data_IF_043157594482
#
_entry.id   IF_043157594482
#
_cell.length_a   1.000
_cell.length_b   1.000
_cell.length_c   1.000
_cell.angle_alpha   90.00
_cell.angle_beta   90.00
_cell.angle_gamma   90.00
#
_symmetry.space_group_name_H-M   'P 1'
#
loop_
_entity.id
_entity.type
_entity.pdbx_description
1 polymer ?
#
# COMPACT_ATOMS: atom_id res chain seq x y z
N UNK A 1 -2.37 3.26 -17.49
CA UNK A 1 -1.22 3.12 -16.89
C UNK A 1 -0.81 2.20 -15.55
N UNK A 2 -1.47 2.55 -14.25
CA UNK A 2 -1.18 1.89 -12.58
C UNK A 2 -1.26 0.16 -13.15
N UNK A 3 -2.76 0.10 -13.80
CA UNK A 3 -3.15 -1.28 -14.13
C UNK A 3 -1.89 -2.45 -14.29
N UNK A 4 -2.00 -1.58 -15.39
CA UNK A 4 -0.32 -2.54 -16.31
C UNK A 4 0.83 -2.66 -15.74
N UNK A 5 1.53 -1.69 -14.84
CA UNK A 5 2.23 -1.94 -13.76
C UNK A 5 2.20 -2.64 -12.73
N UNK A 6 1.16 -2.97 -11.90
CA UNK A 6 0.90 -3.72 -11.30
C UNK A 6 0.81 -5.18 -11.75
N UNK A 7 -0.19 -5.31 -13.34
CA UNK A 7 -0.32 -6.92 -13.55
C UNK A 7 1.11 -7.39 -13.79
N UNK A 8 1.88 -6.84 -14.31
CA UNK A 8 3.26 -7.19 -14.64
C UNK A 8 4.20 -7.11 -13.44
N UNK A 9 3.70 -6.75 -12.24
CA UNK A 9 4.61 -6.80 -11.05
C UNK A 9 3.68 -8.21 -10.38
N UNK A 10 2.94 -8.73 -10.46
CA UNK A 10 1.88 -9.30 -9.84
C UNK A 10 1.90 -10.84 -10.48
N UNK A 11 2.69 -10.90 -11.94
CA UNK A 11 2.79 -12.09 -12.77
C UNK A 11 4.12 -12.69 -12.06
N UNK A 12 5.45 -12.03 -11.68
CA UNK A 12 6.51 -11.83 -11.01
C UNK A 12 6.49 -12.89 -9.90
N UNK A 13 7.01 -13.76 -9.82
CA UNK A 13 7.26 -14.36 -8.83
C UNK A 13 9.02 -15.47 -8.55
N UNK A 14 9.22 -14.83 -7.76
CA UNK A 14 10.65 -15.05 -7.43
C UNK A 14 11.06 -15.16 -5.50
N UNK A 15 11.32 -15.70 -5.81
CA UNK A 15 12.12 -15.94 -4.12
C UNK A 15 12.81 -14.46 -3.75
N UNK A 16 13.31 -13.73 -4.07
CA UNK A 16 13.63 -12.50 -3.48
C UNK A 16 13.32 -11.11 -4.09
N UNK A 17 12.11 -11.62 -4.41
CA UNK A 17 10.97 -10.14 -4.63
C UNK A 17 10.11 -10.39 -4.31
N UNK A 18 9.58 -9.18 -3.23
CA UNK A 18 8.22 -8.68 -2.72
C UNK A 18 6.90 -9.43 -3.66
N UNK A 19 6.16 -10.23 -3.09
CA UNK A 19 4.80 -10.48 -3.70
C UNK A 19 3.70 -9.43 -3.19
N UNK A 20 3.38 -8.98 -4.55
CA UNK A 20 2.03 -8.68 -4.59
C UNK A 20 0.53 -9.27 -4.37
N UNK A 21 0.04 -9.09 -3.32
CA UNK A 21 -0.69 -10.11 -2.72
C UNK A 21 -2.03 -9.20 -3.31
N UNK A 22 -2.10 -8.09 -3.68
CA UNK A 22 -3.38 -7.35 -4.59
C UNK A 22 -3.19 -6.05 -4.42
N UNK A 23 -4.23 -5.09 -5.28
CA UNK A 23 -4.23 -3.61 -5.34
C UNK A 23 -5.76 -3.40 -5.13
N UNK A 24 -5.67 -2.07 -4.78
CA UNK A 24 -7.62 -1.18 -5.23
C UNK A 24 -6.56 -0.06 -5.42
N UNK A 25 -7.69 0.35 -6.50
CA UNK A 25 -7.29 1.72 -7.67
C UNK A 25 -8.57 2.25 -7.46
N UNK A 26 -9.06 3.36 -6.85
CA UNK A 26 -10.36 4.61 -6.28
C UNK A 26 -10.21 5.47 -6.86
N UNK A 27 -10.67 5.98 -7.83
CA UNK A 27 -11.04 7.18 -8.84
C UNK A 27 -12.71 7.89 -8.18
N UNK A 28 -12.15 8.90 -7.73
CA UNK A 28 -13.98 9.33 -7.24
C UNK A 28 -13.67 10.79 -7.59
N UNK A 29 -14.97 11.60 -7.69
CA UNK A 29 -14.96 12.97 -7.86
C UNK A 29 -15.16 13.17 -6.41
N UNK A 30 -14.24 14.64 -6.64
CA UNK A 30 -14.89 15.61 -5.20
C UNK A 30 -14.79 17.37 -5.07
N UNK A 31 -15.71 17.39 -5.14
CA UNK A 31 -15.96 18.99 -5.01
C UNK A 31 -14.81 19.61 -4.42
N UNK A 32 -13.81 20.33 -4.65
CA UNK A 32 -12.81 21.52 -4.18
C UNK A 32 -12.76 22.57 -4.34
N UNK A 33 -12.63 23.35 -3.82
CA UNK A 33 -12.13 24.70 -4.03
C UNK A 33 -10.88 25.37 -4.15
N UNK A 34 -10.98 25.75 -5.77
CA UNK A 34 -9.60 25.99 -6.09
C UNK A 34 -9.98 27.79 -6.65
N UNK A 35 -8.75 28.49 -5.87
CA UNK A 35 -8.87 29.83 -6.01
C UNK A 35 -10.34 30.90 -5.98
N UNK A 36 -11.36 30.45 -5.02
CA UNK A 36 -12.75 31.06 -4.74
C UNK A 36 -13.96 30.29 -5.55
N UNK A 37 -13.46 28.95 -6.32
CA UNK A 37 -14.58 28.47 -7.39
C UNK A 37 -14.41 27.17 -7.11
N UNK A 38 -15.49 26.44 -6.67
CA UNK A 38 -15.63 24.79 -6.91
C UNK A 38 -15.17 24.58 -7.87
N UNK A 39 -14.60 23.20 -8.26
CA UNK A 39 -14.25 22.68 -9.14
C UNK A 39 -14.50 20.75 -8.73
N UNK A 40 -14.84 20.30 -9.80
CA UNK A 40 -15.19 18.72 -9.68
C UNK A 40 -13.98 18.45 -9.75
N UNK A 41 -12.65 18.07 -9.08
CA UNK A 41 -11.59 17.53 -9.37
C UNK A 41 -11.92 15.84 -8.90
N UNK A 42 -11.16 14.85 -10.00
CA UNK A 42 -10.62 13.72 -9.91
C UNK A 42 -9.76 13.06 -9.08
N UNK A 43 -10.16 12.72 -7.27
CA UNK A 43 -9.42 11.90 -6.83
C UNK A 43 -9.32 10.77 -7.23
N UNK A 44 -7.63 10.10 -6.93
CA UNK A 44 -7.11 9.17 -7.37
C UNK A 44 -6.37 8.10 -6.30
N UNK A 45 -6.81 6.61 -5.45
CA UNK A 45 -6.20 6.56 -4.57
C UNK A 45 -5.68 5.15 -5.14
N UNK A 46 -4.86 4.88 -4.47
CA UNK A 46 -4.20 3.82 -5.03
C UNK A 46 -3.65 2.61 -4.20
N UNK A 47 -3.76 1.53 -3.74
CA UNK A 47 -2.96 0.73 -2.72
C UNK A 47 -2.69 -0.59 -3.19
N UNK A 48 -1.45 -1.13 -2.61
CA UNK A 48 -1.05 -2.54 -2.86
C UNK A 48 -0.79 -3.12 -1.66
N UNK A 49 -1.14 -4.05 -1.63
CA UNK A 49 -0.91 -4.79 -0.63
C UNK A 49 -0.22 -5.85 -0.66
N UNK A 50 1.45 -5.84 -0.45
CA UNK A 50 2.34 -6.65 -0.37
C UNK A 50 2.40 -7.80 0.81
N UNK A 51 3.10 -8.83 0.34
CA UNK A 51 3.46 -9.56 1.29
C UNK A 51 4.29 -9.30 2.77
N UNK A 52 4.02 -9.79 3.89
CA UNK A 52 4.46 -9.01 4.66
C UNK A 52 6.37 -9.44 5.22
N UNK A 53 7.15 -8.56 5.00
CA UNK A 53 8.98 -8.67 5.38
C UNK A 53 9.11 -8.50 6.73
N UNK A 54 9.11 -9.77 7.76
CA UNK A 54 9.45 -9.93 9.61
C UNK A 54 10.70 -9.15 9.28
N UNK A 55 11.74 -9.42 8.56
CA UNK A 55 12.98 -8.63 9.01
C UNK A 55 13.51 -7.23 8.29
N UNK A 56 12.39 -6.53 8.35
CA UNK A 56 12.17 -5.49 7.88
C UNK A 56 12.94 -5.08 6.72
N UNK A 57 13.29 -3.71 6.59
CA UNK A 57 14.04 -3.21 5.31
C UNK A 57 15.52 -3.68 5.27
N UNK A 58 16.55 -3.50 4.58
CA UNK A 58 17.57 -3.84 3.88
C UNK A 58 18.88 -2.66 4.86
N UNK A 59 17.77 -1.62 5.06
CA UNK A 59 18.56 -0.02 5.37
C UNK A 59 18.46 -0.12 6.63
N UNK A 60 17.31 -1.07 7.49
CA UNK A 60 17.40 -1.40 8.90
C UNK A 60 18.14 -2.68 9.34
N UNK A 61 18.75 -3.65 8.42
CA UNK A 61 19.34 -4.63 9.08
C UNK A 61 20.71 -3.67 8.69
N UNK A 62 21.08 -2.87 7.94
CA UNK A 62 22.68 -2.31 7.59
C UNK A 62 22.95 -1.35 9.38
N UNK A 63 21.82 -0.79 9.31
CA UNK A 63 21.63 -0.43 10.67
C UNK A 63 21.56 -0.36 12.15
N UNK A 64 21.36 -1.78 11.86
CA UNK A 64 21.23 -2.74 13.01
C UNK A 64 19.69 -2.34 13.76
N UNK A 65 18.72 -2.02 12.79
CA UNK A 65 17.73 -1.50 13.64
C UNK A 65 16.52 -2.77 13.57
N UNK A 66 17.09 -3.93 14.12
CA UNK A 66 16.03 -5.13 14.21
C UNK A 66 14.43 -4.29 14.50
N UNK A 67 13.13 -4.66 13.99
CA UNK A 67 12.28 -4.43 14.23
C UNK A 67 11.69 -5.16 15.07
N UNK A 68 11.29 -4.76 16.44
CA UNK A 68 10.52 -5.63 17.45
C UNK A 68 9.03 -5.42 17.02
N UNK A 69 8.44 -6.51 17.06
CA UNK A 69 7.26 -7.03 16.64
C UNK A 69 6.52 -6.91 17.73
N UNK A 70 5.60 -5.29 17.44
CA UNK A 70 4.40 -5.30 18.54
C UNK A 70 3.23 -6.27 17.73
N UNK A 71 3.35 -7.19 19.14
CA UNK A 71 1.95 -8.35 19.00
C UNK A 71 0.65 -6.97 18.32
N UNK A 72 -0.21 -7.04 17.26
CA UNK A 72 -1.00 -6.27 17.26
C UNK A 72 -2.28 -7.18 18.19
N UNK A 73 -2.69 -6.70 19.35
CA UNK A 73 -4.13 -7.16 20.11
C UNK A 73 -5.17 -6.88 19.80
N UNK A 74 -5.51 -8.00 19.39
CA UNK A 74 -7.39 -8.45 18.51
C UNK A 74 -7.68 -7.83 19.47
N UNK A 75 -8.33 -7.18 19.65
CA UNK A 75 -9.95 -6.75 20.49
C UNK A 75 -10.93 -7.96 19.94
N UNK A 76 -11.11 -8.41 20.10
CA UNK A 76 -12.26 -9.38 19.71
C UNK A 76 -13.45 -8.20 20.05
N UNK A 77 -14.06 -7.81 18.95
CA UNK A 77 -15.19 -7.43 18.49
C UNK A 77 -16.03 -8.09 18.34
N UNK A 78 -16.92 -9.11 19.86
CA UNK A 78 -17.91 -9.77 20.06
C UNK A 78 -19.28 -8.50 20.35
N UNK A 79 -20.08 -8.21 19.21
CA UNK A 79 -20.70 -8.16 19.35
C UNK A 79 -21.96 -8.36 17.62
#
# INVERSE_FOLDING_TARGET
MFYHEVNSMMMVQHKNIVRILGYCSDTQGHAMEINGRYVMAEVRERLLCLEYLSKGSLENHLKGNIPLFSKCSHSDRSN
#
